data_IF_326657744716
#
_entry.id   IF_326657744716
#
_cell.length_a   1.000
_cell.length_b   1.000
_cell.length_c   1.000
_cell.angle_alpha   90.00
_cell.angle_beta   90.00
_cell.angle_gamma   90.00
#
_symmetry.space_group_name_H-M   'P 1'
#
loop_
_entity.id
_entity.type
_entity.pdbx_description
1 polymer ?
#
# COMPACT_ATOMS: atom_id res chain seq x y z
N UNK A 1 21.51 -1.80 12.52
CA UNK A 1 21.29 -3.24 13.26
C UNK A 1 19.72 -3.15 12.96
N UNK A 2 19.38 -3.83 12.45
CA UNK A 2 18.25 -4.64 11.88
C UNK A 2 17.16 -4.74 13.64
N UNK A 3 16.90 -3.95 13.75
CA UNK A 3 15.63 -4.42 15.31
C UNK A 3 15.21 -6.09 14.89
N UNK A 4 15.38 -6.69 15.45
CA UNK A 4 14.57 -8.24 15.90
C UNK A 4 12.96 -7.92 15.54
N UNK A 5 12.55 -6.94 15.97
CA UNK A 5 11.35 -6.71 15.40
C UNK A 5 10.59 -6.13 13.83
N UNK A 6 11.47 -6.12 13.31
CA UNK A 6 11.55 -5.65 11.83
C UNK A 6 12.03 -6.95 10.85
N UNK A 7 12.80 -7.79 11.46
CA UNK A 7 13.10 -8.99 10.64
C UNK A 7 12.31 -9.90 11.17
N UNK A 8 11.15 -9.87 12.26
CA UNK A 8 10.20 -9.92 12.35
C UNK A 8 8.79 -10.40 11.70
N UNK A 9 8.80 -8.81 11.11
CA UNK A 9 7.80 -8.36 10.75
C UNK A 9 8.11 -8.89 8.49
N UNK A 10 9.33 -8.68 8.54
CA UNK A 10 9.17 -9.13 7.01
C UNK A 10 9.51 -10.01 6.45
N UNK A 11 9.42 -11.45 7.92
CA UNK A 11 9.78 -12.69 7.33
C UNK A 11 8.04 -12.97 7.51
N UNK A 12 7.04 -12.07 8.18
CA UNK A 12 5.96 -12.21 8.07
C UNK A 12 4.94 -12.01 6.79
N UNK A 13 5.42 -11.09 6.18
CA UNK A 13 5.31 -10.79 4.85
C UNK A 13 5.58 -11.83 3.87
N UNK A 14 6.64 -12.60 3.92
CA UNK A 14 7.22 -13.33 3.13
C UNK A 14 5.80 -14.18 3.65
N UNK A 15 6.24 -15.29 4.71
CA UNK A 15 5.01 -15.99 5.15
C UNK A 15 3.59 -16.21 4.52
N UNK A 16 3.38 -14.93 4.43
CA UNK A 16 2.11 -14.47 4.14
C UNK A 16 1.52 -14.68 2.88
N UNK A 17 2.34 -14.02 1.98
CA UNK A 17 2.85 -14.15 0.39
C UNK A 17 2.65 -15.83 0.37
N UNK A 18 2.76 -16.67 0.66
CA UNK A 18 3.57 -17.95 0.34
C UNK A 18 2.15 -18.88 1.23
N UNK A 19 1.42 -18.61 1.89
CA UNK A 19 0.51 -19.34 2.41
C UNK A 19 -0.42 -18.85 2.89
N UNK A 20 -0.98 -17.42 3.17
CA UNK A 20 -2.22 -16.60 3.59
C UNK A 20 -1.79 -16.77 5.06
N UNK A 21 -2.73 -16.79 5.63
CA UNK A 21 -3.05 -16.71 6.88
C UNK A 21 -2.91 -17.48 7.53
N UNK A 22 -2.53 -19.22 6.81
CA UNK A 22 -2.14 -20.10 7.70
C UNK A 22 -0.90 -20.05 7.83
N UNK A 23 0.30 -19.43 7.86
CA UNK A 23 1.44 -19.40 8.73
C UNK A 23 1.46 -19.43 10.66
N UNK A 24 2.32 -19.67 10.63
CA UNK A 24 2.64 -19.95 12.36
C UNK A 24 3.27 -19.19 12.95
N UNK A 25 3.41 -19.07 14.26
CA UNK A 25 4.61 -18.52 14.84
C UNK A 25 5.72 -19.23 14.86
N UNK A 26 5.51 -20.47 14.47
CA UNK A 26 6.54 -21.71 14.29
C UNK A 26 7.32 -21.32 12.95
N UNK A 27 6.80 -21.56 12.03
CA UNK A 27 7.40 -21.13 10.56
C UNK A 27 8.06 -19.67 10.74
N UNK A 28 7.87 -18.92 11.55
CA UNK A 28 7.91 -17.08 11.82
C UNK A 28 9.79 -17.60 12.60
N UNK A 29 9.50 -18.91 13.82
CA UNK A 29 11.17 -19.09 14.44
C UNK A 29 11.90 -20.42 13.88
N UNK A 30 11.47 -20.49 13.24
CA UNK A 30 12.27 -21.31 12.37
C UNK A 30 13.15 -20.57 11.28
N UNK A 31 12.63 -19.66 10.79
CA UNK A 31 12.91 -19.42 9.20
C UNK A 31 14.31 -18.14 9.87
N UNK A 32 13.76 -17.65 11.24
CA UNK A 32 14.88 -16.96 11.67
C UNK A 32 15.84 -17.08 12.74
N UNK A 33 15.66 -18.81 12.89
CA UNK A 33 16.45 -19.16 13.58
C UNK A 33 16.26 -18.53 15.50
N UNK A 34 15.19 -17.93 15.79
CA UNK A 34 14.81 -17.82 17.15
C UNK A 34 14.14 -18.92 18.04
N UNK A 35 13.96 -18.55 19.31
CA UNK A 35 12.94 -19.09 19.74
C UNK A 35 11.48 -18.30 19.69
N UNK A 36 10.38 -18.99 19.92
CA UNK A 36 8.98 -18.49 19.84
C UNK A 36 9.10 -17.47 21.11
N UNK A 37 9.76 -17.42 22.05
CA UNK A 37 9.35 -16.70 23.57
C UNK A 37 9.97 -15.48 22.98
N UNK A 38 11.01 -15.44 22.22
CA UNK A 38 11.89 -14.29 21.84
C UNK A 38 10.54 -13.38 20.64
N UNK A 39 9.47 -14.04 20.17
CA UNK A 39 8.29 -13.37 18.76
C UNK A 39 7.50 -12.98 20.14
N UNK A 40 7.25 -13.34 20.51
CA UNK A 40 6.54 -13.46 21.84
C UNK A 40 7.18 -12.36 23.19
N UNK A 41 7.97 -11.68 23.17
CA UNK A 41 8.27 -10.54 23.72
C UNK A 41 7.76 -9.35 23.07
N UNK A 42 8.08 -9.21 21.71
CA UNK A 42 7.59 -8.50 21.31
C UNK A 42 6.14 -8.35 20.31
N UNK A 43 5.39 -9.14 20.10
CA UNK A 43 4.04 -9.26 19.90
C UNK A 43 3.51 -10.20 20.43
N UNK A 44 2.11 -9.95 21.31
CA UNK A 44 1.70 -10.59 21.86
C UNK A 44 0.82 -12.07 21.86
N UNK A 45 0.21 -12.44 20.09
CA UNK A 45 -0.06 -13.06 19.23
C UNK A 45 -0.17 -13.03 18.00
N UNK A 46 -0.30 -14.02 16.94
CA UNK A 46 -0.25 -13.74 15.66
C UNK A 46 -1.35 -12.63 15.01
N UNK A 47 -2.69 -12.41 15.46
CA UNK A 47 -3.47 -11.21 14.89
C UNK A 47 -2.51 -9.98 15.51
N UNK A 48 -1.89 -9.60 16.51
CA UNK A 48 -1.22 -8.71 16.99
C UNK A 48 -0.02 -8.20 16.30
N UNK A 49 0.62 -8.89 16.07
CA UNK A 49 1.75 -9.65 15.00
C UNK A 49 1.49 -8.45 13.73
N UNK A 50 0.55 -9.21 12.68
CA UNK A 50 -0.16 -9.13 11.78
C UNK A 50 -0.47 -7.79 11.65
N UNK A 51 -1.20 -7.24 12.42
CA UNK A 51 -1.92 -5.83 12.76
C UNK A 51 -0.77 -4.65 12.69
N UNK A 52 0.55 -4.99 13.60
CA UNK A 52 1.54 -4.37 13.38
C UNK A 52 2.24 -4.12 12.33
N UNK A 53 2.34 -5.13 11.74
CA UNK A 53 2.72 -5.87 9.96
C UNK A 53 1.85 -4.87 8.56
N UNK A 54 0.84 -4.32 8.67
CA UNK A 54 0.16 -3.39 8.52
C UNK A 54 0.31 -2.13 8.55
N UNK A 55 0.63 -1.66 10.02
CA UNK A 55 1.18 -0.62 10.33
C UNK A 55 2.65 -0.61 9.92
N UNK A 56 3.21 -1.02 10.09
CA UNK A 56 4.88 -1.20 9.42
C UNK A 56 4.67 -0.48 7.78
N UNK A 57 3.99 -1.37 6.90
CA UNK A 57 3.97 -1.06 6.01
C UNK A 57 3.68 -0.05 5.23
N UNK A 58 2.53 0.67 6.15
CA UNK A 58 2.04 2.18 5.89
C UNK A 58 3.09 3.23 6.37
N UNK A 59 3.70 2.62 7.72
CA UNK A 59 4.47 3.70 8.08
C UNK A 59 6.34 3.89 6.96
N UNK A 60 6.27 2.77 5.84
CA UNK A 60 7.17 2.93 5.67
C UNK A 60 6.74 3.54 4.12
N UNK A 61 5.19 3.70 3.70
CA UNK A 61 4.71 4.11 3.09
C UNK A 61 5.00 6.10 3.09
N UNK A 62 4.35 6.20 3.57
CA UNK A 62 4.50 7.59 4.83
C UNK A 62 5.63 7.84 4.71
N UNK A 63 6.91 7.53 5.07
CA UNK A 63 8.27 7.84 4.96
C UNK A 63 8.74 8.10 3.28
N UNK A 64 8.35 7.30 2.30
CA UNK A 64 8.61 7.10 0.90
C UNK A 64 8.33 8.35 0.53
N UNK A 65 6.79 8.48 0.87
CA UNK A 65 5.60 10.18 0.55
C UNK A 65 6.62 11.13 0.85
N UNK A 66 6.77 11.11 2.43
CA UNK A 66 7.97 12.33 2.74
C UNK A 66 8.95 12.77 1.64
N UNK A 67 9.39 12.10 2.03
CA UNK A 67 11.07 12.22 0.39
C UNK A 67 10.50 13.00 -0.84
N UNK A 68 9.38 11.91 -1.27
CA UNK A 68 8.40 12.88 -2.77
C UNK A 68 8.14 14.17 -2.58
N UNK A 69 8.24 14.05 -1.66
CA UNK A 69 6.67 16.00 -1.35
C UNK A 69 8.37 16.46 -0.77
N UNK A 70 9.06 16.09 -0.72
CA UNK A 70 10.45 16.93 0.03
C UNK A 70 11.75 17.41 -0.96
N UNK A 71 11.07 16.43 -2.43
CA UNK A 71 12.48 16.52 -2.90
C UNK A 71 12.33 17.85 -4.21
N UNK A 72 12.35 18.85 -4.29
CA UNK A 72 12.52 19.93 -5.26
C UNK A 72 13.14 20.01 -6.36
N UNK A 73 13.41 18.57 -7.02
CA UNK A 73 13.64 18.32 -8.30
C UNK A 73 12.53 18.21 -9.29
N UNK A 74 11.45 17.79 -8.27
CA UNK A 74 10.16 17.36 -8.82
C UNK A 74 9.27 18.44 -9.31
N UNK A 75 8.82 18.66 -9.85
CA UNK A 75 7.25 19.48 -10.39
C UNK A 75 6.34 18.70 -9.85
N UNK A 76 4.68 19.90 -9.51
CA UNK A 76 3.33 19.26 -9.03
C UNK A 76 3.18 18.41 -9.66
N UNK A 77 3.04 18.02 -10.94
CA UNK A 77 2.43 16.84 -11.56
C UNK A 77 3.05 15.80 -11.11
N UNK A 78 4.57 15.69 -11.18
CA UNK A 78 4.99 14.58 -10.86
C UNK A 78 5.42 14.25 -10.22
N UNK A 79 4.91 14.63 -8.69
CA UNK A 79 5.32 14.77 -7.29
C UNK A 79 4.09 13.99 -7.21
N UNK A 80 2.59 14.35 -8.12
CA UNK A 80 1.40 13.45 -8.25
C UNK A 80 1.37 12.34 -8.10
N UNK A 81 2.06 12.23 -9.45
CA UNK A 81 2.48 11.35 -9.76
C UNK A 81 3.00 9.93 -9.30
N UNK A 82 4.12 10.34 -8.76
CA UNK A 82 4.81 9.28 -8.04
C UNK A 82 4.44 8.95 -6.44
N UNK A 83 3.42 10.03 -5.86
CA UNK A 83 2.88 9.60 -4.65
C UNK A 83 1.70 8.41 -4.84
N UNK A 84 0.95 8.86 -6.00
CA UNK A 84 0.03 7.66 -6.65
C UNK A 84 0.69 6.14 -6.86
N UNK A 85 1.62 6.07 -7.54
CA UNK A 85 2.63 4.85 -8.17
C UNK A 85 2.89 4.53 -6.41
N UNK A 86 3.47 5.09 -5.12
CA UNK A 86 4.22 4.86 -4.41
C UNK A 86 4.02 3.59 -3.73
N UNK A 87 4.89 2.60 -3.77
CA UNK A 87 4.37 1.30 -3.28
C UNK A 87 6.48 1.14 -2.38
N UNK A 88 6.14 1.02 -1.18
CA UNK A 88 7.22 0.56 -0.24
C UNK A 88 8.13 -0.44 -1.14
N UNK A 89 9.66 -1.09 -1.20
CA UNK A 89 9.97 -1.67 -2.16
C UNK A 89 9.75 -3.14 -1.72
N UNK A 90 9.78 -3.57 -0.61
CA UNK A 90 9.22 -4.60 0.62
C UNK A 90 7.97 -5.27 0.15
N UNK A 91 6.95 -4.47 -0.22
CA UNK A 91 5.41 -4.87 -0.43
C UNK A 91 4.69 -4.52 -1.63
N UNK A 92 6.03 -4.14 -2.66
CA UNK A 92 5.85 -4.63 -4.18
C UNK A 92 4.86 -6.21 -4.73
N UNK A 93 5.95 -6.94 -3.84
CA UNK A 93 5.81 -8.40 -4.18
C UNK A 93 4.28 -9.45 -3.11
N UNK A 94 3.31 -8.33 -2.61
CA UNK A 94 2.65 -9.03 -1.61
C UNK A 94 1.36 -9.43 -3.05
N UNK A 95 0.67 -10.25 -2.37
CA UNK A 95 -0.40 -10.58 -3.19
C UNK A 95 -1.81 -10.30 -2.05
N UNK A 96 -1.68 -8.67 -2.15
CA UNK A 96 -3.00 -8.59 -1.44
C UNK A 96 -4.43 -8.70 -1.89
N UNK A 97 -5.00 -9.58 -2.87
CA UNK A 97 -6.43 -10.30 -2.27
C UNK A 97 -5.97 -10.76 -1.81
N UNK A 98 -5.12 -11.94 -1.03
CA UNK A 98 -4.95 -12.49 -0.10
C UNK A 98 -5.88 -11.53 1.44
N UNK A 99 -5.31 -10.73 1.41
CA UNK A 99 -5.70 -9.30 2.59
C UNK A 99 -7.38 -9.81 2.08
N UNK A 100 -8.04 -9.20 1.25
CA UNK A 100 -9.16 -9.27 1.03
C UNK A 100 -10.10 -10.77 1.26
N UNK A 101 -9.53 -11.73 0.97
CA UNK A 101 -10.08 -13.00 1.77
C UNK A 101 -10.10 -13.09 3.08
N UNK A 102 -9.44 -12.20 3.93
CA UNK A 102 -9.56 -12.04 5.25
C UNK A 102 -10.38 -11.20 5.86
N UNK A 103 -11.70 -11.07 4.67
CA UNK A 103 -13.25 -10.04 5.54
C UNK A 103 -13.85 -10.64 6.49
N UNK A 104 -14.17 -11.86 6.17
CA UNK A 104 -14.81 -13.04 6.56
C UNK A 104 -14.19 -13.52 7.97
N UNK A 105 -13.11 -13.95 8.17
CA UNK A 105 -12.58 -14.83 9.22
C UNK A 105 -11.36 -13.95 10.13
N UNK A 106 -10.79 -12.73 9.37
CA UNK A 106 -10.18 -11.48 10.10
C UNK A 106 -10.50 -10.19 10.21
N UNK A 107 -11.74 -9.89 10.06
CA UNK A 107 -12.60 -8.49 9.66
C UNK A 107 -11.79 -7.67 10.14
N UNK A 108 -11.06 -7.07 11.61
CA UNK A 108 -10.65 -6.43 12.15
C UNK A 108 -9.06 -6.11 11.01
N UNK A 109 -8.32 -6.95 10.65
CA UNK A 109 -6.99 -6.71 9.54
C UNK A 109 -7.69 -6.12 8.34
N UNK A 110 -9.01 -6.75 8.04
CA UNK A 110 -9.01 -6.04 6.76
C UNK A 110 -9.63 -5.37 6.61
N UNK A 111 -10.57 -4.77 7.70
CA UNK A 111 -11.19 -3.17 7.66
C UNK A 111 -9.62 -2.28 8.09
N UNK A 112 -8.69 -3.00 9.28
CA UNK A 112 -7.87 -2.00 9.46
C UNK A 112 -6.75 -1.34 7.90
N UNK A 113 -6.61 -2.46 6.75
CA UNK A 113 -6.11 -2.34 5.89
C UNK A 113 -7.07 -1.47 4.77
N UNK A 114 -8.41 -1.72 4.96
CA UNK A 114 -9.24 -0.62 3.66
C UNK A 114 -9.26 0.62 3.95
N UNK A 115 -9.21 0.82 5.57
CA UNK A 115 -9.62 2.01 6.00
C UNK A 115 -8.44 2.70 5.90
N UNK A 116 -6.86 2.45 5.67
CA UNK A 116 -6.04 3.18 5.27
C UNK A 116 -5.27 3.63 4.12
N UNK A 117 -6.45 2.60 3.05
CA UNK A 117 -6.32 3.31 1.19
C UNK A 117 -7.51 4.26 1.92
N UNK A 118 -8.60 4.11 2.16
CA UNK A 118 -9.55 5.32 2.20
C UNK A 118 -9.24 6.64 2.47
N UNK A 119 -8.49 6.57 3.58
CA UNK A 119 -8.19 7.81 4.51
C UNK A 119 -6.95 8.61 4.49
N UNK A 120 -5.71 7.56 3.75
CA UNK A 120 -4.32 8.52 3.24
C UNK A 120 -3.82 9.45 2.46
N UNK A 121 -4.67 9.55 1.59
CA UNK A 121 -4.72 10.73 0.70
C UNK A 121 -4.70 12.35 0.92
N UNK A 122 -4.52 12.65 1.99
CA UNK A 122 -4.39 13.85 2.54
C UNK A 122 -3.37 14.65 1.48
N UNK A 123 -2.34 14.22 1.85
CA UNK A 123 -1.13 14.71 0.98
C UNK A 123 -1.31 14.95 -0.47
N UNK A 124 -1.56 13.99 -1.51
CA UNK A 124 -2.20 14.13 -2.72
C UNK A 124 -2.96 15.22 -3.00
N UNK A 125 -4.10 14.75 -1.93
CA UNK A 125 -5.56 15.86 -2.28
C UNK A 125 -4.86 17.45 -2.27
N UNK A 126 -3.90 17.70 -1.25
CA UNK A 126 -2.86 18.78 -1.52
C UNK A 126 -2.55 19.42 -2.31
N UNK A 127 -1.57 18.59 -2.68
CA UNK A 127 -0.86 18.67 -4.07
C UNK A 127 -1.29 18.69 -5.17
N UNK A 128 -2.47 18.20 -5.41
CA UNK A 128 -3.92 17.92 -6.82
C UNK A 128 -4.03 19.74 -6.99
N UNK A 129 -4.81 20.00 -5.31
CA UNK A 129 -5.21 21.38 -5.07
C UNK A 129 -4.05 22.19 -5.73
N UNK A 130 -3.26 22.24 -5.02
CA UNK A 130 -1.93 23.31 -5.83
C UNK A 130 -1.70 23.08 -6.53
N UNK A 131 -1.69 22.19 -7.59
CA UNK A 131 -1.42 21.86 -9.25
C UNK A 131 -2.53 22.91 -9.68
N UNK A 132 -4.09 23.16 -9.33
CA UNK A 132 -5.26 22.98 -9.73
C UNK A 132 -5.14 24.86 -9.64
N UNK A 133 -4.54 25.23 -8.87
CA UNK A 133 -4.27 26.70 -8.27
C UNK A 133 -3.18 27.50 -9.19
N UNK A 134 -2.21 26.54 -9.86
CA UNK A 134 -1.17 26.83 -10.26
C UNK A 134 -1.50 27.27 -12.03
N UNK A 135 -2.67 26.54 -12.25
CA UNK A 135 -3.21 26.22 -13.44
C UNK A 135 -2.39 24.54 -14.12
N UNK A 136 -1.46 24.08 -13.57
CA UNK A 136 -1.08 23.01 -13.96
C UNK A 136 -1.90 22.00 -14.36
N UNK A 137 -2.93 21.70 -13.66
CA UNK A 137 -4.15 20.77 -13.61
C UNK A 137 -5.44 21.53 -13.75
N UNK A 138 -6.67 21.12 -14.74
CA UNK A 138 -7.53 21.99 -15.30
C UNK A 138 -8.27 21.63 -13.24
N UNK A 139 -9.09 22.56 -12.94
CA UNK A 139 -9.92 22.47 -12.15
C UNK A 139 -10.99 21.80 -12.16
N UNK A 140 -11.61 20.18 -11.05
CA UNK A 140 -12.14 19.67 -11.05
C UNK A 140 -12.45 19.66 -9.80
N UNK A 141 -14.01 18.91 -9.83
CA UNK A 141 -14.25 18.44 -8.40
C UNK A 141 -13.39 17.09 -7.22
N UNK A 142 -12.43 17.52 -6.32
CA UNK A 142 -11.94 16.66 -5.71
C UNK A 142 -12.62 15.82 -5.29
N UNK A 143 -13.92 15.79 -5.15
CA UNK A 143 -14.52 14.36 -4.27
C UNK A 143 -14.66 13.48 -5.60
N UNK A 144 -15.05 13.88 -6.99
CA UNK A 144 -14.52 12.94 -8.04
C UNK A 144 -13.11 12.38 -7.87
N UNK A 145 -11.82 13.23 -7.82
CA UNK A 145 -10.73 12.51 -8.58
C UNK A 145 -10.43 11.58 -6.78
N UNK A 146 -11.20 12.31 -5.81
CA UNK A 146 -10.51 11.33 -4.74
C UNK A 146 -11.61 9.82 -5.27
N UNK A 147 -12.92 10.00 -5.46
CA UNK A 147 -13.55 8.55 -5.39
C UNK A 147 -12.90 7.65 -6.42
N UNK A 148 -12.49 7.91 -7.46
CA UNK A 148 -11.91 7.83 -8.75
C UNK A 148 -10.50 6.49 -7.96
N UNK A 149 -9.60 7.42 -7.86
CA UNK A 149 -8.15 7.25 -7.12
C UNK A 149 -8.83 6.17 -5.95
N UNK A 150 -9.22 6.27 -5.07
CA UNK A 150 -9.51 5.53 -3.97
C UNK A 150 -10.41 4.22 -4.57
N UNK A 151 -11.44 4.02 -5.25
CA UNK A 151 -12.16 2.72 -5.74
C UNK A 151 -11.33 2.05 -7.10
N UNK A 152 -10.36 3.05 -7.28
CA UNK A 152 -9.69 2.00 -8.09
C UNK A 152 -8.90 1.17 -7.92
N UNK A 153 -7.71 1.71 -6.63
CA UNK A 153 -6.98 1.53 -6.19
C UNK A 153 -7.10 -0.11 -4.90
N UNK A 154 -8.62 0.56 -4.46
CA UNK A 154 -9.13 -0.75 -4.01
C UNK A 154 -9.75 -1.59 -4.59
N UNK A 155 -9.76 -1.74 -5.94
CA UNK A 155 -10.26 -2.41 -7.30
C UNK A 155 -9.33 -3.40 -7.33
N UNK A 156 -8.01 -2.31 -7.68
CA UNK A 156 -6.52 -3.19 -8.24
C UNK A 156 -6.18 -4.18 -7.05
N UNK A 157 -6.13 -4.00 -5.86
CA UNK A 157 -6.05 -4.80 -4.89
C UNK A 157 -6.73 -6.26 -4.45
N UNK A 158 -8.05 -6.19 -5.03
CA UNK A 158 -8.93 -7.20 -4.72
C UNK A 158 -8.96 -7.88 -5.94
N UNK A 159 -8.84 -7.32 -6.83
CA UNK A 159 -8.99 -8.27 -8.49
C UNK A 159 -8.19 -9.39 -8.72
N UNK A 160 -8.49 -10.05 -9.71
CA UNK A 160 -7.71 -11.08 -10.44
C UNK A 160 -7.28 -10.70 -11.97
N UNK A 161 -8.25 -9.65 -11.98
CA UNK A 161 -8.58 -8.83 -13.31
C UNK A 161 -7.21 -8.80 -14.61
N UNK A 162 -6.27 -7.74 -13.12
CA UNK A 162 -4.86 -7.76 -13.33
C UNK A 162 -4.28 -8.79 -13.77
N UNK A 163 -3.71 -9.95 -12.89
CA UNK A 163 -3.56 -11.20 -13.09
C UNK A 163 -3.83 -12.02 -14.74
N UNK A 164 -4.39 -11.49 -15.15
CA UNK A 164 -5.13 -12.30 -15.96
C UNK A 164 -5.42 -11.38 -17.34
N UNK A 165 -4.97 -10.36 -16.96
CA UNK A 165 -4.07 -9.22 -18.22
C UNK A 165 -3.06 -8.87 -18.15
N UNK A 166 -1.87 -9.79 -17.40
CA UNK A 166 -0.57 -9.69 -16.72
C UNK A 166 -0.15 -8.39 -16.70
N UNK A 167 -0.67 -7.41 -16.05
CA UNK A 167 -0.62 -6.79 -15.61
C UNK A 167 -0.37 -6.28 -14.44
N UNK A 168 0.61 -5.76 -13.65
CA UNK A 168 0.95 -5.71 -12.44
C UNK A 168 0.82 -4.71 -11.81
N UNK A 169 0.94 -4.70 -9.91
CA UNK A 169 0.01 -3.54 -9.92
C UNK A 169 0.50 -2.38 -9.76
N UNK A 170 1.99 -1.57 -9.68
CA UNK A 170 2.60 -0.47 -10.01
C UNK A 170 2.51 -0.48 -12.06
N UNK A 171 2.13 -1.27 -12.73
CA UNK A 171 1.76 -0.62 -13.87
C UNK A 171 0.66 -0.43 -13.97
N UNK A 172 -0.55 -0.79 -13.14
CA UNK A 172 -1.49 -0.17 -13.31
C UNK A 172 -1.92 0.93 -12.75
N UNK A 173 -1.38 1.11 -11.47
CA UNK A 173 -1.60 2.87 -10.96
C UNK A 173 -0.88 3.49 -11.73
N UNK A 174 0.23 2.89 -12.63
CA UNK A 174 1.26 4.26 -13.99
C UNK A 174 -0.31 4.46 -14.48
N UNK A 175 -0.83 3.66 -15.31
CA UNK A 175 -1.31 3.82 -16.67
C UNK A 175 -3.11 4.58 -15.84
N UNK A 176 -3.63 4.27 -14.35
CA UNK A 176 -4.32 5.00 -13.83
C UNK A 176 -4.33 6.21 -13.62
N UNK A 177 -2.77 7.11 -13.97
CA UNK A 177 -2.63 8.01 -12.90
C UNK A 177 -2.35 8.78 -14.54
N UNK A 178 -2.16 8.01 -15.44
CA UNK A 178 -1.99 8.45 -16.91
C UNK A 178 -3.05 8.89 -17.66
N UNK A 179 -4.05 7.83 -17.22
CA UNK A 179 -5.16 8.24 -17.42
C UNK A 179 -6.25 9.43 -16.88
N UNK A 180 -5.83 9.64 -15.75
CA UNK A 180 -6.79 10.30 -15.06
C UNK A 180 -6.08 11.86 -15.21
N UNK A 181 -4.78 12.10 -15.24
CA UNK A 181 -4.42 13.51 -15.65
C UNK A 181 -4.22 14.05 -17.52
N UNK A 182 -4.27 12.80 -18.14
CA UNK A 182 -4.27 13.34 -19.57
C UNK A 182 -5.66 12.64 -20.47
N UNK A 183 -6.64 12.45 -19.38
CA UNK A 183 -7.19 11.81 -20.50
C UNK A 183 -7.07 10.09 -21.21
N UNK A 184 -8.12 9.88 -22.00
CA UNK A 184 -8.48 8.52 -22.81
C UNK A 184 -8.28 9.26 -24.28
N UNK A 185 -8.95 10.32 -24.78
CA UNK A 185 -9.15 10.97 -25.88
C UNK A 185 -7.45 11.41 -26.71
N UNK A 186 -7.58 10.69 -28.14
CA UNK A 186 -6.16 10.83 -29.32
C UNK A 186 -6.86 12.25 -29.70
N UNK A 187 -5.56 13.28 -29.43
CA UNK A 187 -5.70 14.32 -30.48
C UNK A 187 -6.22 14.57 -31.52
#
# INVERSE_FOLDING_TARGET
MDNIRSSIIDEVIRQFNEKGMKFTMDDISAALHISKKTIYKEFKDKDELFMETVDYGFSALKEKEAQIIADNSLGLVEKISKLIVCLPDKYQNIDYRLIYQLKDKHPRIYEKFTSRIERDWKDTEKLIKEAMDNGLIRKVPMTIVKLMLEGSVEKFLGTEELTKARINYEEALEGMIDIMLKGIETE
#
